data_IF_688951117840
#
_entry.id   IF_688951117840
#
_cell.length_a   1.000
_cell.length_b   1.000
_cell.length_c   1.000
_cell.angle_alpha   90.00
_cell.angle_beta   90.00
_cell.angle_gamma   90.00
#
_symmetry.space_group_name_H-M   'P 1'
#
loop_
_entity.id
_entity.type
_entity.pdbx_description
1 polymer ?
#
# COMPACT_ATOMS: atom_id res chain seq x y z
N UNK A 1 -54.60 -52.21 23.06
CA UNK A 1 -53.79 -52.95 21.94
C UNK A 1 -52.26 -52.77 21.98
N UNK A 2 -51.48 -53.22 23.24
CA UNK A 2 -50.48 -54.30 22.93
C UNK A 2 -49.07 -53.88 22.47
N UNK A 3 -48.30 -53.02 22.96
CA UNK A 3 -46.60 -54.33 23.80
C UNK A 3 -46.24 -54.54 22.33
N UNK A 4 -45.01 -54.19 22.69
CA UNK A 4 -43.62 -55.16 23.08
C UNK A 4 -42.72 -53.74 23.19
N UNK A 5 -41.48 -53.36 24.34
CA UNK A 5 -41.14 -54.36 24.91
C UNK A 5 -39.89 -54.64 24.21
N UNK A 6 -38.19 -53.45 24.50
CA UNK A 6 -36.98 -53.66 25.01
C UNK A 6 -36.05 -54.74 23.86
N UNK A 7 -34.50 -55.06 25.22
CA UNK A 7 -33.56 -53.96 24.74
C UNK A 7 -32.51 -54.54 24.70
N UNK A 8 -31.15 -53.17 25.27
CA UNK A 8 -29.50 -53.85 25.33
C UNK A 8 -28.60 -53.99 24.31
N UNK A 9 -27.00 -54.22 24.20
CA UNK A 9 -26.56 -53.83 25.21
C UNK A 9 -25.11 -53.33 24.33
N UNK A 10 -23.87 -52.73 24.60
CA UNK A 10 -22.56 -52.37 23.82
C UNK A 10 -21.66 -53.47 23.67
N UNK A 11 -20.66 -53.42 22.71
CA UNK A 11 -19.55 -53.84 22.50
C UNK A 11 -18.04 -52.77 22.84
N UNK A 12 -17.09 -52.42 23.47
CA UNK A 12 -16.24 -52.58 24.40
C UNK A 12 -15.41 -53.73 23.82
N UNK A 13 -14.32 -53.28 23.26
CA UNK A 13 -12.74 -53.59 23.47
C UNK A 13 -11.66 -52.63 24.17
N UNK A 14 -11.28 -53.69 25.42
CA UNK A 14 -10.56 -53.09 26.32
C UNK A 14 -9.35 -54.67 26.49
N UNK A 15 -8.40 -53.44 26.56
CA UNK A 15 -6.58 -54.69 26.81
C UNK A 15 -5.82 -55.22 25.91
N UNK A 16 -4.85 -55.88 25.76
CA UNK A 16 -3.71 -55.52 27.05
C UNK A 16 -2.24 -55.53 26.26
N UNK A 17 -2.11 -54.26 27.31
CA UNK A 17 -0.69 -53.90 27.60
C UNK A 17 0.79 -54.64 27.32
N UNK A 18 2.00 -54.17 26.86
CA UNK A 18 3.38 -54.86 27.68
C UNK A 18 4.18 -53.78 27.77
N UNK A 19 4.27 -52.85 29.36
CA UNK A 19 5.15 -52.25 29.64
C UNK A 19 6.38 -53.25 29.30
N UNK A 20 7.49 -52.16 29.28
CA UNK A 20 9.02 -52.57 29.99
C UNK A 20 9.78 -51.45 30.01
N UNK A 21 10.05 -50.64 31.15
CA UNK A 21 10.81 -49.98 31.33
C UNK A 21 12.56 -50.91 31.86
N UNK A 22 13.38 -50.30 31.47
CA UNK A 22 14.70 -50.44 31.90
C UNK A 22 15.78 -48.82 32.00
N UNK A 23 15.90 -48.41 33.18
CA UNK A 23 17.09 -47.58 33.76
C UNK A 23 18.72 -48.42 32.80
N UNK A 24 19.20 -47.02 32.52
CA UNK A 24 20.78 -47.10 32.57
C UNK A 24 21.14 -45.49 32.43
N UNK A 25 21.32 -45.52 33.91
CA UNK A 25 22.04 -44.08 34.30
C UNK A 25 23.58 -44.24 34.53
N UNK A 26 24.51 -43.37 34.70
CA UNK A 26 25.86 -43.06 35.16
C UNK A 26 26.76 -44.16 33.96
N UNK A 27 27.96 -43.30 33.96
CA UNK A 27 28.44 -42.73 34.44
C UNK A 27 29.86 -41.68 33.00
N UNK A 28 30.03 -40.09 33.36
CA UNK A 28 30.75 -39.35 34.50
C UNK A 28 32.46 -39.70 34.09
N UNK A 29 32.93 -38.45 33.68
CA UNK A 29 34.32 -38.03 33.92
C UNK A 29 35.23 -38.33 32.78
N UNK A 30 36.34 -37.69 32.31
CA UNK A 30 36.83 -35.97 32.80
C UNK A 30 38.09 -35.56 32.09
N UNK A 31 37.82 -34.06 31.65
CA UNK A 31 38.98 -33.31 31.42
C UNK A 31 39.64 -33.23 30.37
N UNK A 32 39.39 -31.95 29.46
CA UNK A 32 40.58 -30.92 29.79
C UNK A 32 40.33 -29.33 29.37
N UNK A 33 40.65 -28.30 30.20
CA UNK A 33 40.59 -27.28 29.95
C UNK A 33 42.05 -26.93 28.48
N UNK A 34 42.07 -26.43 27.55
CA UNK A 34 43.28 -25.97 27.07
C UNK A 34 42.77 -23.98 26.64
N UNK A 35 42.85 -23.09 26.49
CA UNK A 35 42.91 -22.03 25.82
C UNK A 35 43.24 -21.91 24.40
N UNK A 36 42.71 -21.44 23.72
CA UNK A 36 42.62 -21.40 22.19
C UNK A 36 41.78 -19.87 21.89
N UNK A 37 42.90 -18.81 21.49
CA UNK A 37 42.10 -17.57 21.02
C UNK A 37 41.67 -18.09 19.14
N UNK A 38 40.26 -17.79 19.58
CA UNK A 38 39.91 -17.29 18.14
C UNK A 38 39.52 -16.32 18.18
N UNK A 39 40.16 -14.99 18.17
CA UNK A 39 39.25 -13.72 17.65
C UNK A 39 38.69 -13.71 16.73
N UNK A 40 37.56 -13.62 16.63
CA UNK A 40 36.23 -13.28 15.81
C UNK A 40 36.77 -11.67 15.82
N UNK A 41 37.06 -11.13 14.86
CA UNK A 41 37.11 -9.56 14.30
C UNK A 41 35.68 -8.60 14.60
N UNK A 42 35.53 -8.26 15.64
CA UNK A 42 34.29 -7.48 15.89
C UNK A 42 34.97 -6.25 14.90
N UNK A 43 34.24 -6.39 13.92
CA UNK A 43 34.24 -5.25 13.05
C UNK A 43 32.70 -4.89 12.99
N UNK A 44 32.64 -4.04 13.97
CA UNK A 44 31.82 -3.06 14.24
C UNK A 44 32.10 -1.66 13.04
N UNK A 45 31.19 -1.58 11.69
CA UNK A 45 31.16 -0.33 11.72
C UNK A 45 30.74 0.64 12.03
N UNK A 46 30.91 1.45 12.53
CA UNK A 46 30.08 2.63 13.34
C UNK A 46 29.71 3.15 11.77
N UNK A 47 28.33 2.79 11.72
CA UNK A 47 27.41 3.27 10.37
C UNK A 47 26.52 4.64 10.72
N UNK A 48 27.92 5.54 10.44
CA UNK A 48 26.92 7.22 10.10
C UNK A 48 25.99 6.77 8.82
N UNK A 49 24.78 6.91 9.16
CA UNK A 49 24.35 7.76 8.28
C UNK A 49 23.95 6.42 6.91
N UNK A 50 23.71 5.97 7.11
CA UNK A 50 23.08 5.42 5.74
C UNK A 50 21.89 5.43 4.88
N UNK A 51 20.92 6.19 5.45
CA UNK A 51 20.03 6.65 4.66
C UNK A 51 19.91 7.87 4.12
N UNK A 52 21.16 8.50 4.12
CA UNK A 52 21.86 9.23 2.72
C UNK A 52 22.48 8.26 1.69
N UNK A 53 22.37 6.86 1.81
CA UNK A 53 23.01 6.28 0.68
C UNK A 53 21.64 5.81 -0.19
N UNK A 54 20.52 5.63 -0.24
CA UNK A 54 19.80 5.05 -1.40
C UNK A 54 19.47 6.70 -2.16
N UNK A 55 19.38 7.43 -1.18
CA UNK A 55 18.49 8.76 -2.02
C UNK A 55 19.99 9.40 -2.36
N UNK A 56 21.02 9.46 -2.01
CA UNK A 56 22.60 10.05 -2.99
C UNK A 56 23.25 8.93 -3.89
N UNK A 57 23.20 8.20 -3.69
CA UNK A 57 23.84 6.80 -4.85
C UNK A 57 23.17 7.19 -6.18
N UNK A 58 21.58 7.59 -5.64
CA UNK A 58 21.56 7.45 -7.17
C UNK A 58 21.44 9.50 -7.39
N UNK A 59 21.98 10.52 -6.77
CA UNK A 59 21.71 11.55 -7.16
C UNK A 59 23.48 11.59 -7.64
N UNK A 60 24.11 11.13 -7.16
CA UNK A 60 25.52 10.63 -8.72
C UNK A 60 25.21 9.96 -9.25
N UNK A 61 24.38 8.98 -9.82
CA UNK A 61 23.99 8.88 -11.04
C UNK A 61 23.64 9.64 -12.39
N UNK A 62 22.79 10.84 -11.95
CA UNK A 62 22.43 11.95 -13.09
C UNK A 62 23.08 12.65 -13.63
N UNK A 63 24.79 12.57 -13.46
CA UNK A 63 25.61 13.68 -13.83
C UNK A 63 26.31 12.85 -15.20
N UNK A 64 25.68 12.37 -16.07
CA UNK A 64 26.87 12.38 -17.46
C UNK A 64 25.64 12.19 -19.04
N UNK A 65 25.87 13.36 -19.55
CA UNK A 65 25.50 13.35 -21.08
C UNK A 65 25.54 12.98 -21.95
N UNK A 66 24.73 12.86 -22.80
CA UNK A 66 24.98 11.81 -23.90
C UNK A 66 25.60 10.31 -24.12
N UNK A 67 24.62 9.73 -24.25
CA UNK A 67 23.51 8.39 -25.02
C UNK A 67 22.75 8.07 -24.30
N UNK A 68 21.36 8.47 -24.89
CA UNK A 68 19.84 7.90 -24.60
C UNK A 68 19.90 5.94 -24.98
N UNK A 69 20.56 5.20 -23.89
CA UNK A 69 20.52 4.18 -23.69
C UNK A 69 19.14 3.83 -23.93
N UNK A 70 19.60 2.71 -24.73
CA UNK A 70 17.72 2.15 -24.89
C UNK A 70 17.12 1.59 -23.62
N UNK A 71 15.64 2.05 -23.26
CA UNK A 71 15.34 1.46 -21.89
C UNK A 71 14.35 0.42 -22.45
N UNK A 72 14.57 -0.70 -22.31
CA UNK A 72 13.28 -1.94 -22.78
C UNK A 72 12.34 -1.56 -22.12
N UNK A 73 11.82 -0.65 -20.76
CA UNK A 73 10.77 -0.45 -19.98
C UNK A 73 9.86 1.10 -20.23
N UNK A 74 11.01 1.79 -21.76
CA UNK A 74 9.92 2.90 -21.75
C UNK A 74 8.42 2.42 -22.42
N UNK A 75 7.55 3.76 -21.78
CA UNK A 75 6.26 3.28 -21.78
C UNK A 75 5.92 3.06 -23.29
N UNK A 76 6.79 3.91 -24.72
CA UNK A 76 6.25 4.06 -25.66
C UNK A 76 7.01 3.09 -26.45
N UNK A 77 7.47 2.09 -25.99
CA UNK A 77 7.27 0.28 -26.53
C UNK A 77 6.01 -0.25 -26.47
N UNK A 78 5.49 0.13 -25.53
CA UNK A 78 3.66 -0.68 -25.07
C UNK A 78 2.43 0.24 -25.90
N UNK A 79 2.95 0.78 -26.61
CA UNK A 79 2.24 1.58 -27.32
C UNK A 79 1.92 1.77 -29.07
N UNK A 80 1.15 2.22 -29.63
CA UNK A 80 1.02 2.08 -30.95
C UNK A 80 1.68 3.70 -31.42
N UNK A 81 1.09 4.72 -30.90
CA UNK A 81 1.48 5.93 -31.23
C UNK A 81 1.84 7.20 -30.48
N UNK A 82 1.04 8.23 -30.78
CA UNK A 82 0.24 9.44 -30.57
C UNK A 82 -0.79 9.65 -29.54
N UNK A 83 -0.64 10.18 -28.14
CA UNK A 83 -1.94 10.23 -27.69
C UNK A 83 -3.39 10.94 -28.66
N UNK A 84 -4.52 10.26 -28.38
CA UNK A 84 -5.47 10.51 -28.84
C UNK A 84 -6.87 10.25 -27.66
N UNK A 85 -8.12 11.04 -27.53
CA UNK A 85 -8.68 10.72 -27.14
C UNK A 85 -9.57 10.09 -26.78
N UNK A 86 -9.21 8.63 -27.03
CA UNK A 86 -9.30 6.93 -27.04
C UNK A 86 -8.46 6.34 -26.92
N UNK A 87 -8.24 5.51 -25.47
CA UNK A 87 -7.44 4.58 -25.55
C UNK A 87 -7.32 3.40 -26.05
N UNK A 88 -8.32 2.68 -27.12
CA UNK A 88 -8.07 1.66 -28.06
C UNK A 88 -7.41 1.99 -28.79
N UNK A 89 -7.12 3.23 -29.53
CA UNK A 89 -6.36 3.78 -30.61
C UNK A 89 -4.82 3.58 -30.25
N UNK A 90 -4.10 3.68 -28.85
CA UNK A 90 -2.93 3.66 -28.57
C UNK A 90 -2.41 2.52 -28.09
N UNK A 91 -3.71 1.95 -27.39
CA UNK A 91 -2.72 -0.03 -26.97
C UNK A 91 -2.81 -0.60 -27.79
N UNK A 92 -1.35 -1.33 -28.14
CA UNK A 92 -1.03 -2.01 -28.89
C UNK A 92 -2.10 -3.81 -28.89
N UNK A 93 -1.99 -4.41 -30.46
CA UNK A 93 -3.01 -5.72 -30.53
C UNK A 93 -2.32 -6.72 -30.33
N UNK A 94 -0.33 -6.54 -29.69
CA UNK A 94 -0.19 -8.25 -29.47
C UNK A 94 -0.08 -8.30 -27.38
N UNK A 95 0.19 -6.95 -27.08
CA UNK A 95 0.46 -6.69 -25.67
C UNK A 95 -1.07 -6.81 -24.76
N UNK A 96 -0.70 -7.44 -23.51
CA UNK A 96 -2.47 -7.51 -22.90
C UNK A 96 -1.98 -6.07 -21.51
N UNK A 97 -2.99 -5.59 -20.83
CA UNK A 97 -2.96 -4.43 -19.87
C UNK A 97 -4.05 -5.03 -19.42
N UNK A 98 -3.43 -4.10 -17.69
CA UNK A 98 -4.21 -4.65 -16.58
C UNK A 98 -4.12 -2.56 -15.86
N UNK A 99 -5.49 -2.57 -15.60
CA UNK A 99 -5.91 -1.39 -14.84
C UNK A 99 -6.94 -1.92 -13.30
N UNK A 100 -6.34 -1.00 -12.40
CA UNK A 100 -7.83 -0.68 -11.35
C UNK A 100 -7.84 0.09 -11.19
N UNK A 101 -9.28 1.00 -10.66
CA UNK A 101 -9.89 1.86 -9.68
C UNK A 101 -9.07 1.78 -8.77
N UNK A 102 -8.72 3.33 -7.71
CA UNK A 102 -8.45 2.99 -6.60
C UNK A 102 -9.73 4.02 -6.00
N UNK A 103 -10.51 3.93 -4.87
CA UNK A 103 -11.66 4.57 -4.16
C UNK A 103 -11.08 4.39 -2.54
N UNK A 104 -11.45 5.43 -1.88
CA UNK A 104 -11.30 6.33 -0.27
C UNK A 104 -9.77 7.02 -0.14
N UNK A 105 -9.19 6.58 1.12
CA UNK A 105 -8.36 8.04 1.46
C UNK A 105 -6.89 7.33 0.77
N UNK A 106 -5.68 8.40 0.44
CA UNK A 106 -4.79 7.99 -0.35
C UNK A 106 -3.80 6.27 0.09
N UNK A 107 -3.69 6.18 1.49
CA UNK A 107 -3.30 4.97 1.64
C UNK A 107 -3.99 3.87 1.06
N UNK A 108 -5.32 4.01 1.16
CA UNK A 108 -5.77 3.03 0.54
C UNK A 108 -6.28 2.55 -1.41
N UNK A 109 -5.75 3.84 -1.40
CA UNK A 109 -5.61 3.77 -2.82
C UNK A 109 -3.94 3.70 -3.30
N UNK A 110 -3.22 3.78 -2.83
CA UNK A 110 -1.85 2.97 -2.52
C UNK A 110 -1.58 2.03 -2.70
N UNK A 111 -2.25 0.90 -2.00
CA UNK A 111 -1.98 -0.46 -1.45
C UNK A 111 -2.97 -0.32 -3.18
N UNK A 112 -3.95 -0.49 -3.24
CA UNK A 112 -4.80 -0.84 -4.57
C UNK A 112 -4.05 -0.83 -5.40
N UNK A 113 -3.31 0.16 -5.64
CA UNK A 113 -2.38 0.22 -6.84
C UNK A 113 -1.00 -0.82 -6.59
N UNK A 114 -0.74 -0.80 -5.76
CA UNK A 114 0.73 -1.65 -5.21
C UNK A 114 0.20 -3.26 -5.65
N UNK A 115 -0.89 -3.56 -4.92
CA UNK A 115 -1.63 -4.59 -5.25
C UNK A 115 -2.18 -5.12 -7.46
N UNK A 116 -2.10 -3.75 -7.99
CA UNK A 116 -2.42 -3.74 -9.29
C UNK A 116 -0.76 -4.22 -9.52
N UNK A 117 0.09 -3.37 -9.71
CA UNK A 117 1.08 -3.56 -10.07
C UNK A 117 1.91 -5.12 -9.85
N UNK A 118 1.62 -5.89 -8.40
CA UNK A 118 1.87 -7.33 -7.78
C UNK A 118 0.78 -8.14 -9.12
N UNK A 119 -0.20 -7.95 -8.81
CA UNK A 119 -1.20 -8.75 -9.72
C UNK A 119 -1.03 -8.96 -11.75
N UNK A 120 -0.36 -7.56 -11.80
CA UNK A 120 0.29 -7.35 -13.68
C UNK A 120 1.38 -8.47 -13.46
N UNK A 121 2.42 -8.57 -12.37
CA UNK A 121 3.28 -9.75 -12.67
C UNK A 121 2.97 -10.84 -12.41
N UNK A 122 1.53 -11.51 -11.89
CA UNK A 122 1.24 -12.55 -12.04
C UNK A 122 0.28 -13.25 -12.94
N UNK A 123 -0.38 -12.10 -13.86
CA UNK A 123 -0.81 -11.92 -14.99
C UNK A 123 -0.53 -11.98 -16.22
N UNK A 124 0.87 -12.14 -16.30
CA UNK A 124 2.04 -11.80 -18.05
C UNK A 124 0.87 -10.28 -18.34
N UNK A 125 0.89 -9.29 -17.69
CA UNK A 125 0.14 -8.28 -18.53
C UNK A 125 0.56 -6.64 -18.22
N UNK A 126 1.04 -5.55 -18.91
CA UNK A 126 1.63 -4.16 -18.44
C UNK A 126 0.55 -3.49 -17.95
N UNK A 127 0.56 -2.99 -16.45
CA UNK A 127 -0.18 -2.33 -15.76
C UNK A 127 -0.29 -0.94 -16.14
N UNK A 128 -1.11 -0.22 -16.23
CA UNK A 128 -1.58 1.20 -16.38
C UNK A 128 -2.20 1.42 -15.27
N UNK A 129 -1.63 2.47 -14.63
CA UNK A 129 -1.81 3.22 -13.33
C UNK A 129 -2.80 4.13 -13.54
N UNK A 130 -4.07 4.55 -13.11
CA UNK A 130 -4.84 5.52 -12.98
C UNK A 130 -3.89 6.67 -11.74
N UNK A 131 -4.24 7.97 -12.14
CA UNK A 131 -4.22 8.94 -10.76
C UNK A 131 -4.64 8.82 -9.74
N UNK A 132 -4.10 9.26 -8.80
CA UNK A 132 -4.69 9.42 -7.31
C UNK A 132 -6.08 10.21 -7.62
N UNK A 133 -7.40 9.87 -7.15
CA UNK A 133 -8.38 10.87 -7.45
C UNK A 133 -9.25 11.34 -5.81
N UNK A 134 -9.70 12.28 -5.74
CA UNK A 134 -10.34 12.81 -4.45
C UNK A 134 -11.80 11.59 -4.57
N UNK A 135 -11.48 11.77 -2.87
CA UNK A 135 -12.84 10.84 -1.97
C UNK A 135 -13.14 11.93 -1.08
N UNK A 136 -13.72 11.06 0.52
CA UNK A 136 -13.70 12.13 1.48
C UNK A 136 -13.06 12.46 2.59
N UNK A 137 -11.48 12.84 1.99
CA UNK A 137 -10.69 13.30 2.34
C UNK A 137 -9.78 14.35 1.91
N UNK A 138 -9.94 14.27 0.92
CA UNK A 138 -9.76 15.53 -0.51
C UNK A 138 -10.67 16.00 -1.02
N UNK A 139 -11.15 17.16 -1.31
CA UNK A 139 -12.45 16.81 -1.86
C UNK A 139 -11.88 17.45 -3.53
N UNK A 140 -13.22 17.28 -4.06
CA UNK A 140 -13.17 17.12 -5.79
C UNK A 140 -12.33 18.75 -6.15
N UNK A 141 -12.67 19.56 -5.56
CA UNK A 141 -11.22 20.47 -5.65
C UNK A 141 -9.69 20.30 -5.85
N UNK A 142 -9.62 19.55 -4.94
CA UNK A 142 -8.22 18.93 -4.87
C UNK A 142 -7.71 18.57 -6.21
N UNK A 143 -8.54 18.10 -7.69
CA UNK A 143 -8.13 17.76 -8.30
C UNK A 143 -7.26 16.30 -8.38
N UNK A 144 -7.07 15.63 -9.44
CA UNK A 144 -6.35 14.26 -9.85
C UNK A 144 -4.87 15.06 -9.41
N UNK A 145 -3.99 13.93 -8.70
CA UNK A 145 -2.37 13.51 -9.25
C UNK A 145 -1.99 12.34 -9.75
N UNK A 146 -1.29 12.17 -10.72
CA UNK A 146 -0.76 11.33 -11.02
C UNK A 146 0.19 10.51 -10.46
N UNK A 147 0.27 9.47 -10.56
CA UNK A 147 1.35 8.24 -9.43
C UNK A 147 2.94 8.99 -10.18
N UNK A 148 3.32 9.30 -11.03
CA UNK A 148 4.56 9.89 -11.87
C UNK A 148 4.65 10.90 -10.67
N UNK A 149 3.99 12.12 -10.51
CA UNK A 149 4.07 13.19 -9.83
C UNK A 149 4.17 13.07 -8.38
N UNK A 150 3.92 11.88 -7.64
CA UNK A 150 4.26 11.45 -6.37
C UNK A 150 5.61 10.47 -6.29
N UNK A 151 5.56 9.58 -7.22
CA UNK A 151 6.64 8.47 -6.85
C UNK A 151 8.01 8.23 -8.24
N UNK A 152 8.62 8.44 -7.97
CA UNK A 152 9.86 8.09 -9.14
C UNK A 152 9.55 6.27 -9.97
N UNK A 153 8.81 6.78 -11.04
CA UNK A 153 8.37 5.87 -12.04
C UNK A 153 9.57 4.95 -12.71
N UNK A 154 10.60 5.57 -12.69
CA UNK A 154 12.17 5.05 -13.27
C UNK A 154 12.33 4.39 -12.36
N UNK A 155 12.75 4.55 -11.57
CA UNK A 155 13.11 3.78 -10.06
C UNK A 155 12.12 2.26 -10.39
N UNK A 156 11.14 2.48 -9.97
CA UNK A 156 10.23 1.70 -10.32
C UNK A 156 10.34 0.95 -11.07
N UNK A 157 10.24 1.13 -12.62
CA UNK A 157 10.13 0.00 -13.47
C UNK A 157 11.68 -0.86 -13.30
N UNK A 158 12.55 -0.39 -13.02
CA UNK A 158 14.05 -0.82 -13.21
C UNK A 158 13.99 -1.74 -12.10
N UNK A 159 13.61 -1.14 -10.96
CA UNK A 159 13.03 -2.08 -9.27
C UNK A 159 12.72 -3.10 -10.22
N UNK A 160 10.90 -3.33 -10.64
CA UNK A 160 10.05 -4.62 -10.45
C UNK A 160 10.77 -5.00 -11.91
N UNK A 161 11.49 -4.75 -13.04
CA UNK A 161 12.31 -5.37 -14.43
C UNK A 161 10.77 -5.48 -15.29
N UNK A 162 9.66 -4.96 -15.13
CA UNK A 162 8.21 -4.51 -15.44
C UNK A 162 7.98 -2.92 -16.32
N UNK A 163 7.38 -2.77 -17.50
CA UNK A 163 7.21 -1.75 -17.60
C UNK A 163 5.98 -1.23 -16.87
N UNK A 164 5.58 -0.07 -16.25
CA UNK A 164 4.64 0.78 -15.85
C UNK A 164 4.04 1.38 -16.60
N UNK A 165 2.81 2.03 -17.25
CA UNK A 165 2.12 2.85 -18.06
C UNK A 165 1.77 3.55 -16.88
N UNK A 166 1.24 5.32 -17.38
CA UNK A 166 -0.08 5.35 -16.63
C UNK A 166 -1.38 6.07 -17.57
N UNK A 167 -1.88 6.39 -17.27
CA UNK A 167 -3.33 6.50 -18.45
C UNK A 167 -3.25 7.59 -18.76
N UNK A 168 -1.90 8.48 -18.65
CA UNK A 168 -1.71 9.92 -19.04
C UNK A 168 -0.94 9.17 -20.76
N UNK A 169 -0.39 8.32 -20.67
CA UNK A 169 1.00 7.39 -21.84
C UNK A 169 -0.10 7.23 -22.92
N UNK A 170 -1.49 6.65 -22.14
CA UNK A 170 -2.25 6.18 -23.24
C UNK A 170 -3.62 6.68 -23.97
N UNK A 171 -3.86 7.93 -23.76
CA UNK A 171 -5.12 8.78 -23.45
C UNK A 171 -4.80 10.17 -23.51
N UNK A 172 -5.20 11.03 -24.73
CA UNK A 172 -5.22 12.46 -24.28
C UNK A 172 -6.46 12.86 -22.93
N UNK A 173 -5.71 13.26 -21.67
CA UNK A 173 -6.51 13.61 -20.57
C UNK A 173 -6.15 15.17 -20.41
N UNK A 174 -6.91 15.63 -19.44
CA UNK A 174 -6.43 17.21 -18.70
C UNK A 174 -5.30 16.84 -17.91
N UNK A 175 -4.89 17.79 -17.79
CA UNK A 175 -3.51 17.84 -17.31
C UNK A 175 -4.06 17.98 -15.23
N UNK A 176 -3.03 17.45 -14.37
CA UNK A 176 -3.41 17.57 -12.68
C UNK A 176 -3.81 19.07 -12.65
N UNK A 177 -3.20 20.06 -13.01
CA UNK A 177 -3.17 21.34 -13.25
C UNK A 177 -4.30 22.28 -13.71
N UNK A 178 -5.01 21.14 -14.63
CA UNK A 178 -5.80 22.04 -15.21
C UNK A 178 -6.88 22.31 -14.76
N UNK A 179 -7.86 23.65 -14.89
CA UNK A 179 -8.98 24.33 -14.17
C UNK A 179 -10.08 23.36 -13.88
N UNK A 180 -10.41 22.34 -14.60
CA UNK A 180 -11.16 21.33 -14.76
C UNK A 180 -10.61 20.25 -14.94
N UNK A 181 -10.16 19.09 -14.54
CA UNK A 181 -9.26 18.19 -14.53
C UNK A 181 -10.09 17.05 -15.00
N UNK A 182 -11.86 17.44 -15.08
CA UNK A 182 -12.92 16.22 -15.42
C UNK A 182 -13.38 16.20 -16.63
N UNK A 183 -12.80 17.15 -17.28
CA UNK A 183 -13.45 17.72 -18.77
C UNK A 183 -12.72 16.96 -20.05
N UNK A 184 -12.94 15.06 -19.55
CA UNK A 184 -12.95 14.84 -20.94
C UNK A 184 -13.39 14.66 -22.39
N UNK A 185 -12.71 14.75 -23.19
CA UNK A 185 -13.59 15.15 -24.71
C UNK A 185 -13.66 13.99 -24.97
N UNK A 186 -13.72 12.40 -24.72
CA UNK A 186 -14.45 11.03 -25.10
C UNK A 186 -14.68 10.42 -23.85
N UNK A 187 -15.89 9.83 -23.45
CA UNK A 187 -16.25 8.76 -22.69
C UNK A 187 -16.59 7.71 -23.54
N UNK A 188 -15.59 6.26 -22.91
CA UNK A 188 -15.26 5.02 -23.84
C UNK A 188 -15.85 4.07 -22.71
N UNK A 189 -16.96 2.64 -23.58
CA UNK A 189 -17.11 2.01 -22.75
C UNK A 189 -16.12 1.11 -22.70
N UNK A 190 -16.14 0.27 -21.58
CA UNK A 190 -15.28 -1.07 -21.20
C UNK A 190 -16.31 -1.81 -20.02
N UNK A 191 -15.63 -3.18 -20.22
CA UNK A 191 -15.93 -4.07 -19.53
C UNK A 191 -15.40 -4.54 -18.17
N UNK A 192 -15.30 -4.56 -16.87
CA UNK A 192 -14.21 -4.30 -16.19
C UNK A 192 -14.92 -5.88 -14.70
N UNK A 193 -14.19 -6.45 -14.24
CA UNK A 193 -14.25 -7.47 -13.02
C UNK A 193 -14.69 -6.65 -12.11
N UNK A 194 -15.54 -6.43 -10.59
CA UNK A 194 -15.85 -6.33 -9.49
C UNK A 194 -15.25 -7.49 -8.65
N UNK A 195 -14.33 -6.85 -8.02
CA UNK A 195 -14.39 -7.48 -6.49
C UNK A 195 -14.67 -7.48 -5.47
N UNK A 196 -15.95 -6.83 -5.31
CA UNK A 196 -16.55 -6.74 -4.79
C UNK A 196 -17.76 -7.70 -4.17
N UNK A 197 -17.69 -8.23 -2.52
CA UNK A 197 -18.46 -9.17 -2.22
C UNK A 197 -19.69 -9.45 -2.37
N UNK A 198 -20.47 -10.79 -3.11
CA UNK A 198 -21.53 -11.35 -3.93
C UNK A 198 -22.72 -11.03 -2.95
N UNK A 199 -22.62 -10.59 -1.54
CA UNK A 199 -23.77 -9.84 -0.84
C UNK A 199 -23.98 -8.26 -1.59
N UNK A 200 -22.96 -7.36 -1.45
CA UNK A 200 -23.15 -6.36 -2.91
C UNK A 200 -23.84 -6.28 -3.63
N UNK A 201 -24.66 -5.26 -3.82
CA UNK A 201 -25.39 -5.28 -5.51
C UNK A 201 -24.58 -4.14 -6.19
N UNK A 202 -23.82 -3.51 -5.55
CA UNK A 202 -23.44 -2.18 -6.33
C UNK A 202 -21.48 -2.75 -5.97
N UNK A 203 -20.66 -2.22 -7.49
CA UNK A 203 -19.51 -2.46 -7.40
C UNK A 203 -18.61 -0.83 -6.50
N UNK A 204 -17.36 -1.11 -6.44
CA UNK A 204 -16.62 0.36 -5.86
C UNK A 204 -17.06 0.99 -6.62
N UNK A 205 -17.62 2.05 -6.29
CA UNK A 205 -18.10 3.59 -6.59
C UNK A 205 -16.59 4.92 -7.20
N UNK A 206 -15.58 4.58 -8.27
CA UNK A 206 -14.37 5.20 -8.28
C UNK A 206 -15.29 6.43 -9.04
N UNK A 207 -16.29 7.31 -8.96
CA UNK A 207 -16.63 7.92 -9.92
C UNK A 207 -15.52 9.67 -10.15
N UNK A 208 -14.63 10.04 -9.44
CA UNK A 208 -14.20 11.01 -9.86
C UNK A 208 -12.76 10.34 -10.50
N UNK A 209 -12.50 9.20 -10.66
CA UNK A 209 -11.52 8.57 -11.44
C UNK A 209 -12.27 8.68 -13.11
N UNK A 210 -13.06 7.94 -13.14
CA UNK A 210 -13.90 7.24 -14.48
C UNK A 210 -14.14 8.68 -15.10
N UNK A 211 -14.73 9.78 -14.40
CA UNK A 211 -14.95 11.05 -14.69
C UNK A 211 -13.40 11.65 -15.72
N UNK A 212 -12.52 11.89 -14.83
CA UNK A 212 -10.85 12.14 -15.29
C UNK A 212 -10.23 11.22 -16.49
N UNK A 213 -10.85 9.89 -16.28
CA UNK A 213 -10.21 9.17 -17.18
C UNK A 213 -11.67 8.64 -18.75
N UNK A 214 -12.10 9.47 -18.50
CA UNK A 214 -13.27 9.60 -19.54
C UNK A 214 -13.86 8.36 -20.04
N UNK A 215 -14.15 7.61 -19.31
CA UNK A 215 -14.75 6.14 -19.09
C UNK A 215 -15.71 5.42 -18.74
N UNK A 216 -17.01 4.36 -19.38
CA UNK A 216 -18.39 4.18 -18.87
C UNK A 216 -17.92 2.80 -18.68
N UNK A 217 -17.73 2.02 -17.07
CA UNK A 217 -17.64 0.73 -17.38
C UNK A 217 -19.07 -0.07 -16.96
N UNK A 218 -18.76 -0.82 -17.44
CA UNK A 218 -19.89 -2.15 -16.78
C UNK A 218 -19.18 -3.06 -15.89
N UNK A 219 -19.85 -4.25 -15.11
CA UNK A 219 -18.99 -4.82 -14.43
C UNK A 219 -19.55 -5.98 -14.04
N UNK A 220 -19.16 -6.84 -13.85
CA UNK A 220 -19.49 -8.61 -14.20
C UNK A 220 -18.42 -8.89 -13.05
N UNK A 221 -19.28 -9.68 -11.87
CA UNK A 221 -18.45 -9.85 -10.56
C UNK A 221 -17.10 -11.07 -10.59
N UNK A 222 -16.32 -11.46 -10.14
CA UNK A 222 -14.93 -11.74 -10.24
C UNK A 222 -15.88 -13.68 -9.69
N UNK A 223 -15.45 -14.33 -10.57
CA UNK A 223 -15.52 -15.64 -10.06
C UNK A 223 -15.58 -16.05 -8.48
N UNK A 224 -16.37 -17.02 -7.88
CA UNK A 224 -16.34 -17.16 -6.53
C UNK A 224 -15.46 -17.90 -5.70
N UNK A 225 -14.64 -18.62 -6.94
CA UNK A 225 -13.72 -19.60 -6.40
C UNK A 225 -12.47 -18.38 -6.17
N UNK A 226 -12.38 -17.33 -6.69
CA UNK A 226 -11.52 -15.92 -6.73
C UNK A 226 -11.26 -15.62 -5.31
N UNK A 227 -12.18 -16.24 -4.33
CA UNK A 227 -12.34 -15.61 -3.26
C UNK A 227 -11.15 -15.99 -2.08
N UNK A 228 -11.25 -16.13 -0.76
CA UNK A 228 -10.20 -16.69 0.07
C UNK A 228 -10.94 -18.15 0.60
N UNK A 229 -12.31 -16.93 1.26
CA UNK A 229 -13.47 -18.49 1.65
C UNK A 229 -14.76 -18.45 0.36
N UNK A 230 -14.27 -19.42 -0.44
CA UNK A 230 -15.23 -19.75 -0.78
C UNK A 230 -16.93 -20.26 -0.49
N UNK A 231 -17.76 -20.00 -0.80
CA UNK A 231 -19.06 -19.35 -0.79
C UNK A 231 -19.65 -18.68 0.75
N UNK A 232 -18.41 -18.27 1.00
CA UNK A 232 -19.36 -17.11 2.03
C UNK A 232 -19.45 -15.79 0.93
N UNK A 233 -20.38 -15.12 1.09
CA UNK A 233 -21.22 -13.60 0.52
C UNK A 233 -21.01 -13.24 0.89
N UNK A 234 -20.24 -12.71 2.18
CA UNK A 234 -19.57 -11.31 2.71
C UNK A 234 -18.34 -11.22 2.63
N UNK A 235 -17.38 -11.96 2.14
CA UNK A 235 -15.73 -12.44 2.19
C UNK A 235 -15.80 -11.37 1.13
N UNK A 236 -15.19 -10.15 1.63
CA UNK A 236 -14.42 -9.10 0.98
C UNK A 236 -13.23 -9.40 0.34
N UNK A 237 -12.15 -10.17 0.62
CA UNK A 237 -11.04 -10.97 0.34
C UNK A 237 -11.31 -11.78 -1.36
N UNK A 238 -10.15 -11.26 -2.19
CA UNK A 238 -9.90 -12.05 -3.57
C UNK A 238 -8.19 -12.34 -3.51
N UNK A 239 -8.15 -13.42 -3.77
CA UNK A 239 -6.75 -14.06 -4.28
C UNK A 239 -6.34 -13.64 -5.13
N UNK A 240 -4.87 -13.27 -4.58
CA UNK A 240 -3.73 -12.64 -5.84
C UNK A 240 -3.56 -13.79 -7.33
N UNK A 241 -3.45 -15.32 -7.20
CA UNK A 241 -3.08 -16.19 -7.92
C UNK A 241 -4.46 -16.94 -8.96
N UNK A 242 -5.45 -16.65 -8.17
CA UNK A 242 -7.18 -16.64 -8.63
C UNK A 242 -7.37 -15.82 -9.29
N UNK A 243 -7.11 -14.27 -8.95
CA UNK A 243 -7.30 -13.21 -9.79
C UNK A 243 -6.50 -13.18 -11.43
N UNK A 244 -5.31 -13.76 -11.19
CA UNK A 244 -4.66 -13.52 -12.04
C UNK A 244 -5.17 -14.70 -13.44
N UNK A 245 -5.32 -16.20 -12.95
CA UNK A 245 -5.84 -17.02 -13.48
C UNK A 245 -7.24 -16.66 -14.22
N UNK A 246 -8.03 -15.97 -13.88
CA UNK A 246 -9.17 -15.40 -14.53
C UNK A 246 -9.18 -14.67 -15.28
N UNK A 247 -7.79 -13.79 -15.42
CA UNK A 247 -7.36 -12.47 -16.38
C UNK A 247 -5.95 -13.02 -17.57
N UNK A 248 -5.79 -14.33 -17.35
CA UNK A 248 -4.63 -14.93 -18.00
C UNK A 248 -4.35 -14.76 -19.31
N UNK A 249 -3.59 -13.91 -20.14
CA UNK A 249 -3.59 -13.63 -21.52
C UNK A 249 -4.21 -14.91 -22.32
N UNK A 250 -5.62 -14.85 -23.39
CA UNK A 250 -5.42 -15.77 -23.97
C UNK A 250 -6.29 -17.21 -23.78
N UNK A 251 -5.88 -17.70 -22.43
CA UNK A 251 -6.14 -19.12 -22.04
C UNK A 251 -7.22 -18.73 -19.98
N UNK A 252 -8.01 -17.45 -20.15
CA UNK A 252 -8.12 -17.10 -18.57
C UNK A 252 -8.82 -18.63 -18.68
N UNK A 253 -8.89 -18.46 -16.72
CA UNK A 253 -9.90 -19.76 -16.27
C UNK A 253 -11.40 -19.32 -16.48
N UNK A 254 -12.03 -19.83 -17.42
CA UNK A 254 -13.70 -19.26 -17.38
C UNK A 254 -13.75 -18.29 -18.02
N UNK A 255 -14.84 -18.48 -19.08
CA UNK A 255 -15.33 -17.17 -20.04
C UNK A 255 -15.92 -16.04 -18.89
N UNK A 256 -15.62 -14.49 -18.98
CA UNK A 256 -16.24 -13.59 -18.56
C UNK A 256 -18.13 -13.55 -18.50
N UNK A 257 -18.22 -14.10 -19.70
CA UNK A 257 -19.97 -14.11 -20.08
C UNK A 257 -20.51 -15.20 -19.13
N UNK A 258 -20.00 -16.35 -18.85
CA UNK A 258 -20.31 -17.20 -17.49
C UNK A 258 -20.81 -16.77 -16.52
N UNK A 259 -20.13 -15.64 -15.64
CA UNK A 259 -20.11 -14.88 -14.51
C UNK A 259 -21.64 -13.60 -14.80
N UNK A 260 -22.20 -13.79 -13.82
CA UNK A 260 -23.36 -13.05 -13.59
C UNK A 260 -22.88 -11.32 -14.12
N UNK A 261 -23.41 -10.42 -14.04
CA UNK A 261 -23.47 -9.06 -14.64
C UNK A 261 -23.95 -8.55 -13.29
N UNK A 262 -22.97 -7.55 -12.37
CA UNK A 262 -23.25 -6.77 -11.21
C UNK A 262 -24.02 -5.48 -11.98
N UNK A 263 -23.19 -4.75 -12.56
CA UNK A 263 -23.43 -3.71 -13.29
C UNK A 263 -23.58 -3.16 -14.54
N UNK A 264 -24.49 -2.90 -15.14
CA UNK A 264 -24.65 -1.75 -16.64
C UNK A 264 -23.86 -0.80 -16.63
N UNK A 265 -23.30 -0.18 -17.45
CA UNK A 265 -22.95 1.10 -17.75
C UNK A 265 -24.07 2.09 -17.70
N UNK A 266 -23.41 3.64 -16.37
CA UNK A 266 -24.95 4.09 -16.17
C UNK A 266 -24.20 5.69 -16.71
N UNK A 267 -22.89 5.99 -17.37
CA UNK A 267 -22.80 7.54 -17.95
C UNK A 267 -22.86 7.70 -19.36
N UNK A 268 -22.98 6.46 -20.24
CA UNK A 268 -23.33 6.64 -22.11
C UNK A 268 -24.48 7.05 -21.94
N UNK A 269 -24.72 8.25 -23.43
CA UNK A 269 -25.77 7.66 -23.73
C UNK A 269 -26.59 6.68 -24.05
N UNK A 270 -25.97 5.43 -24.16
CA UNK A 270 -26.50 3.73 -24.45
C UNK A 270 -25.85 3.24 -23.06
N UNK A 271 -26.57 2.60 -22.21
CA UNK A 271 -25.98 1.55 -21.45
C UNK A 271 -25.96 0.53 -21.76
N UNK A 272 -24.28 -0.08 -21.48
CA UNK A 272 -24.08 -1.01 -22.48
C UNK A 272 -23.83 -2.00 -21.25
N UNK A 273 -23.33 -3.56 -21.64
CA UNK A 273 -23.14 -5.00 -20.94
C UNK A 273 -21.76 -5.56 -21.59
N UNK A 274 -20.96 -4.48 -21.60
CA UNK A 274 -19.45 -5.09 -22.27
C UNK A 274 -18.97 -6.37 -20.99
N UNK A 275 -19.33 -7.31 -21.20
CA UNK A 275 -18.17 -8.30 -21.00
C UNK A 275 -16.72 -7.43 -20.66
N UNK A 276 -15.85 -7.78 -19.24
CA UNK A 276 -14.86 -7.80 -19.11
C UNK A 276 -14.12 -7.61 -20.15
N UNK A 277 -13.09 -6.55 -20.57
CA UNK A 277 -12.23 -6.61 -21.54
C UNK A 277 -11.14 -7.48 -21.83
N UNK A 278 -11.25 -7.90 -22.44
CA UNK A 278 -10.25 -9.14 -22.89
C UNK A 278 -7.98 -8.31 -22.79
N UNK A 279 -8.13 -7.07 -23.25
CA UNK A 279 -6.53 -6.39 -23.53
C UNK A 279 -6.94 -5.63 -22.54
N UNK A 280 -7.65 -4.65 -22.22
CA UNK A 280 -7.17 -4.30 -21.08
C UNK A 280 -8.24 -4.65 -20.21
N UNK A 281 -8.11 -5.41 -19.48
CA UNK A 281 -8.11 -6.29 -18.35
C UNK A 281 -8.37 -4.69 -17.31
N UNK A 282 -10.11 -4.37 -16.38
CA UNK A 282 -9.90 -3.43 -15.37
C UNK A 282 -10.60 -4.42 -14.19
N UNK A 283 -10.69 -3.65 -12.66
CA UNK A 283 -11.12 -4.13 -11.79
C UNK A 283 -11.83 -3.02 -10.86
N UNK A 284 -12.46 -2.85 -10.54
CA UNK A 284 -13.35 -2.14 -9.84
C UNK A 284 -12.25 -1.15 -8.69
N UNK A 285 -11.89 -2.60 -7.83
CA UNK A 285 -10.69 -2.20 -6.94
C UNK A 285 -10.45 -3.30 -6.60
N UNK A 286 -8.60 -3.52 -5.94
CA UNK A 286 -7.87 -4.29 -5.73
C UNK A 286 -6.82 -4.25 -4.41
N UNK A 287 -8.09 -3.62 -3.49
CA UNK A 287 -7.67 -3.46 -1.70
C UNK A 287 -7.55 -4.11 -1.08
N UNK A 288 -8.52 -5.01 -1.33
CA UNK A 288 -9.13 -6.54 -0.60
C UNK A 288 -8.14 -8.16 -1.43
N UNK A 289 -7.27 -7.42 -2.40
CA UNK A 289 -6.23 -8.85 -2.94
C UNK A 289 -5.29 -9.22 -1.77
N UNK A 290 -5.26 -10.45 -1.59
CA UNK A 290 -4.37 -10.76 -0.82
C UNK A 290 -3.58 -12.26 -1.39
N UNK A 291 -2.34 -12.99 -1.07
CA UNK A 291 -1.81 -14.52 -1.48
C UNK A 291 -2.69 -15.18 -0.78
N UNK A 292 -3.76 -15.02 -0.14
CA UNK A 292 -4.76 -15.63 0.53
C UNK A 292 -4.34 -16.37 1.67
N UNK A 293 -2.84 -16.53 2.41
CA UNK A 293 -1.98 -16.75 3.64
C UNK A 293 -2.98 -16.03 4.57
N UNK A 294 -3.55 -14.75 4.15
CA UNK A 294 -3.77 -13.90 5.79
C UNK A 294 -4.39 -12.71 5.16
N UNK A 295 -5.82 -12.02 5.61
CA UNK A 295 -6.47 -10.86 5.34
C UNK A 295 -5.92 -9.96 6.06
N UNK A 296 -5.65 -8.42 4.92
CA UNK A 296 -5.18 -7.57 5.24
C UNK A 296 -3.28 -7.76 5.46
N UNK A 297 -2.84 -8.49 4.79
CA UNK A 297 -1.58 -9.58 4.67
C UNK A 297 -0.59 -8.03 4.88
N UNK A 298 -0.65 -7.00 4.65
CA UNK A 298 0.26 -5.76 4.48
C UNK A 298 0.83 -5.53 6.07
N UNK A 299 0.06 -5.82 7.31
CA UNK A 299 1.07 -6.19 8.65
C UNK A 299 2.12 -6.67 8.63
N UNK A 300 2.08 -7.46 8.08
CA UNK A 300 3.10 -8.79 7.95
C UNK A 300 4.41 -8.24 6.97
N UNK A 301 5.58 -8.70 7.12
CA UNK A 301 7.21 -9.01 7.17
C UNK A 301 6.90 -9.99 5.90
N UNK A 302 6.26 -10.99 5.46
CA UNK A 302 6.24 -11.66 4.60
C UNK A 302 5.37 -11.44 3.54
N UNK A 303 4.32 -10.25 3.37
CA UNK A 303 3.35 -9.72 2.17
C UNK A 303 4.01 -9.64 0.89
N UNK A 304 3.66 -10.41 -0.16
CA UNK A 304 4.57 -10.73 -1.39
C UNK A 304 4.38 -8.89 -2.08
N UNK A 305 2.99 -8.66 -2.12
CA UNK A 305 2.59 -7.38 -2.68
C UNK A 305 3.57 -6.01 -2.31
N UNK A 306 3.87 -5.91 -1.01
CA UNK A 306 4.80 -4.93 -0.21
C UNK A 306 6.18 -5.02 -0.75
N UNK A 307 6.55 -6.70 -0.24
CA UNK A 307 8.05 -7.06 -0.28
C UNK A 307 8.84 -6.96 -2.06
N UNK A 308 7.66 -7.42 -3.23
CA UNK A 308 8.01 -7.47 -4.40
C UNK A 308 7.50 -6.27 -5.07
N UNK A 309 6.73 -5.11 -4.48
CA UNK A 309 6.32 -3.98 -5.23
C UNK A 309 6.37 -2.69 -4.31
N UNK A 310 5.53 -2.66 -3.10
CA UNK A 310 5.22 -1.72 -2.56
C UNK A 310 6.95 -0.94 -1.65
N UNK A 311 7.72 -1.60 -1.13
CA UNK A 311 8.75 -0.84 -0.82
C UNK A 311 9.99 -0.80 -1.95
N UNK A 312 9.73 -0.86 -3.20
CA UNK A 312 9.97 0.04 -4.46
C UNK A 312 9.83 1.22 -4.89
N UNK A 313 8.37 1.26 -4.37
CA UNK A 313 7.85 2.63 -4.84
C UNK A 313 8.04 4.14 -3.90
N UNK A 314 9.39 4.32 -4.43
CA UNK A 314 9.85 5.65 -3.35
C UNK A 314 9.83 6.82 -3.95
N UNK A 315 9.17 7.85 -3.53
CA UNK A 315 8.79 9.43 -3.52
C UNK A 315 9.96 10.05 -4.64
N UNK A 316 9.30 10.78 -5.51
CA UNK A 316 10.05 11.73 -6.21
C UNK A 316 11.30 12.72 -5.34
N UNK A 317 12.20 13.41 -5.99
CA UNK A 317 12.56 13.86 -5.31
C UNK A 317 11.87 15.53 -4.75
N UNK A 318 11.59 15.85 -5.81
CA UNK A 318 10.94 16.85 -5.42
C UNK A 318 9.97 17.20 -4.48
N UNK A 319 8.71 16.37 -4.23
CA UNK A 319 8.34 16.05 -2.62
C UNK A 319 9.25 15.84 -1.56
N UNK A 320 10.45 14.53 -1.93
CA UNK A 320 11.16 14.54 -0.89
C UNK A 320 11.88 16.05 -0.24
N UNK A 321 12.77 16.52 -1.22
CA UNK A 321 13.06 18.08 -0.41
C UNK A 321 11.94 18.85 -0.18
N UNK A 322 10.64 19.07 -0.89
CA UNK A 322 9.81 19.75 0.41
C UNK A 322 9.39 19.13 1.71
N UNK A 323 9.80 18.01 1.88
CA UNK A 323 9.64 16.86 3.16
C UNK A 323 10.11 17.71 3.77
N UNK A 324 11.49 18.11 3.39
CA UNK A 324 13.19 18.46 3.94
C UNK A 324 12.72 19.97 4.79
N UNK A 325 12.01 20.56 3.69
CA UNK A 325 12.23 21.96 4.22
C UNK A 325 11.10 21.85 5.47
N UNK A 326 9.83 21.41 5.25
CA UNK A 326 8.99 21.69 6.56
C UNK A 326 9.29 20.88 7.60
N UNK A 327 10.55 19.80 7.45
CA UNK A 327 11.39 19.23 8.90
C UNK A 327 12.27 19.98 9.77
N UNK A 328 12.73 20.82 8.59
CA UNK A 328 13.61 21.80 9.34
C UNK A 328 13.05 23.26 9.69
N UNK A 329 12.02 23.14 9.46
CA UNK A 329 10.90 24.82 10.01
C UNK A 329 10.89 24.10 11.26
N UNK A 330 9.98 22.81 11.29
CA UNK A 330 9.43 22.36 12.55
C UNK A 330 10.89 21.98 13.65
N UNK A 331 11.66 21.81 13.00
CA UNK A 331 12.33 21.60 14.07
C UNK A 331 13.68 22.68 14.67
N UNK A 332 13.14 24.08 13.95
CA UNK A 332 14.05 25.10 14.37
C UNK A 332 15.42 24.92 13.63
N UNK A 333 15.46 24.33 12.22
CA UNK A 333 16.80 24.10 11.68
C UNK A 333 17.25 25.20 10.45
N UNK A 334 18.34 25.94 10.25
CA UNK A 334 18.75 26.68 9.02
C UNK A 334 18.57 25.99 7.84
N UNK A 335 18.27 26.84 6.97
CA UNK A 335 18.29 26.55 5.36
C UNK A 335 19.78 25.72 5.13
N UNK A 336 19.35 24.16 4.61
CA UNK A 336 20.66 23.62 4.48
C UNK A 336 21.22 22.74 5.22
N UNK A 337 20.80 22.73 6.53
CA UNK A 337 21.26 22.13 7.82
C UNK A 337 20.47 20.90 7.14
N UNK A 338 21.75 20.28 7.66
CA UNK A 338 21.25 18.27 8.10
C UNK A 338 19.82 17.71 9.10
N UNK A 339 18.93 17.35 8.39
CA UNK A 339 18.19 16.82 9.41
C UNK A 339 18.73 15.88 10.41
N UNK A 340 18.40 16.03 11.78
CA UNK A 340 18.67 15.05 12.66
C UNK A 340 17.99 13.72 12.97
N UNK A 341 18.89 12.33 13.15
CA UNK A 341 17.56 11.57 13.12
C UNK A 341 16.02 11.51 14.36
N UNK A 342 15.28 11.61 13.80
CA UNK A 342 13.75 11.68 14.26
C UNK A 342 12.86 10.54 14.38
N UNK A 343 11.95 10.30 15.23
CA UNK A 343 10.81 9.22 15.40
C UNK A 343 9.44 10.33 14.72
N UNK A 344 8.71 9.67 13.53
CA UNK A 344 7.39 10.16 13.06
C UNK A 344 6.89 9.16 14.05
N UNK A 345 5.73 9.96 14.11
CA UNK A 345 4.40 9.51 14.71
C UNK A 345 2.78 9.94 14.57
N UNK A 346 2.43 8.79 13.76
CA UNK A 346 1.13 9.55 13.11
C UNK A 346 -0.42 9.03 14.12
N UNK A 347 -0.82 9.56 14.50
CA UNK A 347 -2.01 9.77 16.04
C UNK A 347 -3.30 10.18 14.88
N UNK A 348 -4.67 9.05 14.44
CA UNK A 348 -5.22 9.00 13.94
C UNK A 348 -6.55 9.05 14.78
N UNK A 349 -7.25 10.15 14.97
CA UNK A 349 -8.04 10.55 16.24
C UNK A 349 -9.45 11.23 14.92
N UNK A 350 -9.50 11.97 14.16
CA UNK A 350 -10.49 12.43 13.52
C UNK A 350 -11.84 11.70 13.17
N UNK A 351 -11.61 11.03 11.73
CA UNK A 351 -12.76 10.40 11.39
C UNK A 351 -13.07 9.08 12.40
N UNK A 352 -11.78 8.57 12.29
CA UNK A 352 -11.88 7.66 13.56
C UNK A 352 -12.83 7.96 14.61
N UNK A 353 -13.05 8.77 15.36
CA UNK A 353 -14.02 9.22 16.13
C UNK A 353 -15.36 8.77 16.25
N UNK A 354 -15.94 9.06 14.74
CA UNK A 354 -17.26 8.76 14.76
C UNK A 354 -17.37 6.84 14.44
N UNK A 355 -16.43 6.44 14.27
CA UNK A 355 -16.84 5.19 13.93
C UNK A 355 -16.98 4.21 15.49
N UNK A 356 -16.23 4.78 16.50
CA UNK A 356 -16.08 4.79 17.93
C UNK A 356 -17.22 4.15 18.45
N UNK A 357 -18.13 3.38 18.52
CA UNK A 357 -19.15 2.87 19.43
C UNK A 357 -19.13 3.26 20.84
N UNK A 358 -18.07 3.61 21.37
CA UNK A 358 -17.94 3.68 23.10
C UNK A 358 -16.98 4.58 23.41
N UNK A 359 -17.12 5.50 24.38
CA UNK A 359 -16.30 6.74 24.82
C UNK A 359 -14.69 6.20 25.09
N UNK A 360 -13.69 6.73 24.96
CA UNK A 360 -12.67 6.44 25.58
C UNK A 360 -11.48 5.12 25.32
N UNK A 361 -12.54 3.92 24.28
CA UNK A 361 -11.95 3.27 23.93
C UNK A 361 -11.48 2.42 22.80
N UNK A 362 -11.28 3.71 21.40
CA UNK A 362 -10.93 3.31 20.48
C UNK A 362 -10.05 4.66 19.64
N UNK A 363 -9.64 5.35 20.68
CA UNK A 363 -8.51 6.31 20.27
C UNK A 363 -7.90 6.13 21.46
N UNK A 364 -6.40 6.42 20.80
CA UNK A 364 -5.30 5.60 21.93
C UNK A 364 -4.71 7.23 22.52
N UNK A 365 -4.97 7.13 23.94
CA UNK A 365 -4.02 8.44 24.64
C UNK A 365 -2.86 8.91 23.87
N UNK A 366 -2.31 9.94 23.57
CA UNK A 366 -1.25 11.13 23.51
C UNK A 366 -0.66 10.45 24.48
N UNK A 367 -0.53 9.65 25.84
CA UNK A 367 0.55 8.97 26.85
C UNK A 367 0.74 7.79 26.06
N UNK A 368 -0.19 6.57 25.66
CA UNK A 368 0.03 5.30 25.29
C UNK A 368 1.30 5.48 23.87
N UNK A 369 0.98 6.87 22.99
CA UNK A 369 1.87 7.14 22.42
C UNK A 369 3.09 7.23 22.72
N UNK A 370 3.24 8.05 23.83
CA UNK A 370 4.69 8.22 24.53
C UNK A 370 5.18 7.08 25.30
N UNK A 371 4.72 6.60 25.44
CA UNK A 371 4.78 4.82 25.76
C UNK A 371 5.88 3.96 24.74
N UNK A 372 5.30 4.08 23.51
CA UNK A 372 5.41 3.21 22.47
C UNK A 372 6.94 4.05 21.97
N UNK A 373 7.13 5.52 21.60
CA UNK A 373 8.04 6.04 21.33
C UNK A 373 8.97 5.66 22.52
N UNK A 374 9.11 5.37 23.93
CA UNK A 374 9.91 5.35 24.46
C UNK A 374 10.43 3.83 24.09
N UNK A 375 9.84 2.56 23.59
CA UNK A 375 10.32 1.62 23.25
C UNK A 375 10.98 1.85 22.01
N UNK A 376 10.55 2.36 20.99
CA UNK A 376 10.99 2.79 19.73
C UNK A 376 12.31 3.56 19.71
N UNK A 377 12.86 4.24 20.83
CA UNK A 377 13.55 4.72 21.27
C UNK A 377 14.89 3.42 21.77
N UNK A 378 14.41 3.32 23.05
CA UNK A 378 15.38 2.04 23.37
C UNK A 378 15.87 1.02 22.66
N UNK A 379 14.91 0.52 21.83
CA UNK A 379 15.13 0.04 20.32
C UNK A 379 16.40 0.65 19.33
N UNK A 380 16.12 1.81 19.25
CA UNK A 380 17.24 2.10 18.33
C UNK A 380 18.03 2.86 18.74
N UNK A 381 18.41 2.94 19.66
CA UNK A 381 19.94 3.06 20.62
C UNK A 381 20.50 1.54 21.04
N UNK A 382 19.76 0.70 21.46
CA UNK A 382 20.41 -0.78 21.70
C UNK A 382 20.42 -1.31 19.96
N UNK A 383 19.72 -1.69 19.07
CA UNK A 383 20.22 -1.68 17.76
C UNK A 383 21.13 -1.49 16.94
N UNK A 384 21.07 0.69 16.63
CA UNK A 384 21.82 1.22 15.80
C UNK A 384 22.48 2.12 16.93
N UNK A 385 22.71 2.26 17.79
CA UNK A 385 23.40 3.25 18.41
C UNK A 385 23.41 4.61 18.27
N UNK A 386 21.50 5.30 17.95
CA UNK A 386 21.01 6.25 17.54
C UNK A 386 20.03 6.73 18.66
N UNK A 387 20.49 8.09 19.17
CA UNK A 387 19.87 8.65 19.95
C UNK A 387 19.39 9.38 19.24
N UNK A 388 17.63 9.64 19.64
CA UNK A 388 16.93 10.97 19.80
C UNK A 388 16.51 11.58 20.07
N UNK A 389 16.39 12.69 19.41
CA UNK A 389 16.32 13.81 20.07
C UNK A 389 15.25 14.99 19.38
N UNK A 390 14.58 14.42 18.48
CA UNK A 390 13.14 15.08 17.65
C UNK A 390 12.60 14.27 17.28
N UNK A 391 11.09 14.42 17.29
CA UNK A 391 9.98 14.07 17.18
C UNK A 391 8.91 14.64 16.16
N UNK A 392 8.21 13.99 15.13
CA UNK A 392 7.68 14.64 14.30
C UNK A 392 6.05 14.15 14.67
N UNK A 393 5.06 14.97 15.13
CA UNK A 393 4.08 14.07 14.79
C UNK A 393 2.97 14.85 13.98
N UNK A 394 2.43 14.27 13.19
CA UNK A 394 0.87 13.95 12.50
C UNK A 394 -0.47 13.83 12.90
N UNK A 395 -1.39 14.73 12.93
CA UNK A 395 -2.67 14.01 12.84
C UNK A 395 -3.94 14.75 12.75
N UNK A 396 -4.71 13.89 12.37
CA UNK A 396 -5.63 14.43 11.72
C UNK A 396 -7.18 15.19 13.06
N UNK A 397 -6.40 15.50 13.91
CA UNK A 397 -6.86 15.92 15.31
C UNK A 397 -7.56 17.39 15.40
N UNK A 398 -8.34 18.02 15.84
CA UNK A 398 -8.12 19.54 15.76
C UNK A 398 -8.62 19.98 17.34
N UNK A 399 -8.74 19.02 18.41
CA UNK A 399 -9.03 19.53 19.76
C UNK A 399 -7.71 20.16 19.79
N UNK A 400 -7.80 21.79 20.20
CA UNK A 400 -6.58 22.00 20.83
C UNK A 400 -5.73 21.44 22.35
N UNK A 401 -6.47 21.01 23.38
CA UNK A 401 -5.80 20.30 24.35
C UNK A 401 -4.81 19.25 23.84
N UNK A 402 -5.33 18.52 22.70
CA UNK A 402 -4.55 17.39 22.28
C UNK A 402 -2.73 17.82 21.42
N UNK A 403 -2.97 18.62 20.77
CA UNK A 403 -1.98 19.87 20.17
C UNK A 403 -1.21 20.25 21.79
N UNK A 404 -1.71 21.06 22.61
CA UNK A 404 -1.10 21.48 23.82
C UNK A 404 -0.45 20.22 24.37
N UNK A 405 -0.71 18.59 24.38
CA UNK A 405 -0.48 18.09 25.18
C UNK A 405 0.69 17.38 24.12
N UNK A 406 0.60 17.55 22.62
CA UNK A 406 2.30 16.69 22.22
C UNK A 406 2.82 18.20 22.19
N UNK A 407 2.79 19.84 21.94
CA UNK A 407 4.14 20.13 22.44
C UNK A 407 4.44 20.25 23.99
N UNK A 408 3.90 20.24 24.88
CA UNK A 408 4.06 19.87 26.29
C UNK A 408 5.27 18.78 26.14
N UNK A 409 4.93 17.44 25.03
CA UNK A 409 6.41 16.51 25.48
C UNK A 409 7.17 17.14 24.30
N UNK A 410 7.36 18.42 24.04
CA UNK A 410 8.35 18.74 23.13
C UNK A 410 8.52 18.24 21.66
N UNK A 411 7.02 17.46 21.39
CA UNK A 411 7.41 16.60 19.72
C UNK A 411 6.85 18.46 19.07
N UNK A 412 7.58 17.81 17.95
CA UNK A 412 6.88 19.02 16.87
C UNK A 412 6.04 18.55 15.96
N UNK A 413 5.33 19.43 15.02
CA UNK A 413 4.24 18.89 13.55
C UNK A 413 4.55 19.83 12.56
N UNK A 414 4.30 19.82 11.26
CA UNK A 414 4.34 20.36 10.41
C UNK A 414 2.72 21.38 10.55
N UNK A 415 2.59 22.62 10.87
CA UNK A 415 2.07 23.95 11.05
C UNK A 415 1.19 23.90 9.71
N UNK A 416 0.63 22.92 8.94
CA UNK A 416 0.31 23.68 7.75
C UNK A 416 -0.99 24.59 7.01
N UNK A 417 -1.38 25.46 8.15
CA UNK A 417 -1.83 26.40 8.54
C UNK A 417 -1.10 27.71 8.11
N UNK A 418 0.24 27.79 9.46
CA UNK A 418 1.30 28.59 9.23
C UNK A 418 2.22 28.71 7.44
N UNK A 419 1.99 27.14 7.19
CA UNK A 419 3.06 27.03 5.97
C UNK A 419 1.96 27.50 4.53
N UNK A 420 0.96 27.38 4.91
CA UNK A 420 -0.72 28.20 4.07
C UNK A 420 -0.34 26.37 3.09
N UNK A 421 -0.17 25.36 2.78
CA UNK A 421 0.24 24.22 2.75
C UNK A 421 -0.92 24.43 1.44
N UNK A 422 -2.03 24.14 2.11
CA UNK A 422 -3.01 23.72 1.33
C UNK A 422 -3.51 24.81 -0.14
N UNK A 423 -3.12 26.53 0.12
CA UNK A 423 -3.56 27.55 -0.47
C UNK A 423 -1.93 27.40 -1.01
N UNK A 424 -0.72 26.97 -0.74
CA UNK A 424 0.27 26.88 -1.98
C UNK A 424 0.28 26.02 -2.81
N UNK A 425 0.21 24.88 -2.52
CA UNK A 425 0.10 23.70 -3.13
C UNK A 425 -1.07 22.57 -3.13
N UNK A 426 -2.03 22.94 -2.96
CA UNK A 426 -3.17 22.26 -2.86
C UNK A 426 -4.17 21.04 -1.96
N UNK A 427 -4.38 20.11 -2.36
CA UNK A 427 -5.64 20.08 -1.10
C UNK A 427 -4.64 18.40 -0.97
N UNK A 428 -3.98 18.06 -2.04
CA UNK A 428 -3.26 16.50 -2.42
C UNK A 428 -1.68 16.75 -1.25
N UNK A 429 -1.04 18.11 -1.34
CA UNK A 429 0.44 17.95 -0.16
C UNK A 429 -0.07 18.11 0.95
N UNK A 430 -0.84 18.61 1.57
CA UNK A 430 -1.46 18.27 3.61
C UNK A 430 -0.49 17.07 3.34
N UNK A 431 -1.20 15.83 3.41
CA UNK A 431 -0.94 14.47 3.65
C UNK A 431 0.29 14.02 3.05
N UNK A 432 0.37 14.66 2.01
CA UNK A 432 1.85 13.84 1.17
C UNK A 432 3.35 14.24 1.97
N UNK A 433 3.19 15.38 2.29
CA UNK A 433 4.53 15.45 3.21
C UNK A 433 4.69 15.13 4.24
N UNK A 434 4.34 14.93 5.25
CA UNK A 434 3.84 13.97 6.14
C UNK A 434 3.99 12.72 5.90
N UNK A 435 3.69 11.65 4.96
CA UNK A 435 3.98 10.84 4.84
C UNK A 435 4.95 10.52 4.18
N UNK A 436 5.94 11.51 3.39
CA UNK A 436 7.01 11.33 2.99
C UNK A 436 8.24 11.49 4.33
N UNK A 437 7.78 12.58 5.04
CA UNK A 437 8.81 12.86 6.21
C UNK A 437 8.38 11.51 7.46
N UNK A 438 7.63 10.81 7.35
CA UNK A 438 7.16 9.58 7.63
C UNK A 438 8.71 8.44 7.17
N UNK A 439 8.33 8.31 6.03
CA UNK A 439 9.39 7.70 5.66
C UNK A 439 10.81 8.36 5.81
N UNK A 440 11.18 9.26 5.74
CA UNK A 440 12.48 9.85 6.39
C UNK A 440 12.95 9.21 7.85
N UNK A 441 12.01 9.35 8.93
CA UNK A 441 12.18 8.86 10.39
C UNK A 441 13.05 7.76 10.40
N UNK A 442 14.01 7.81 11.54
CA UNK A 442 14.71 6.64 12.10
C UNK A 442 14.07 5.52 12.81
N UNK A 443 12.90 6.16 13.20
CA UNK A 443 11.52 5.08 13.59
C UNK A 443 10.79 5.86 13.53
N UNK A 444 9.30 4.74 13.83
CA UNK A 444 8.18 5.38 13.48
C UNK A 444 7.05 4.50 14.95
N UNK A 445 6.18 5.51 15.24
CA UNK A 445 4.68 5.01 16.00
C UNK A 445 3.65 5.29 15.48
N UNK A 446 2.67 4.73 15.32
CA UNK A 446 1.26 5.16 14.45
C UNK A 446 0.28 4.17 15.46
N UNK A 447 -0.74 4.33 14.54
CA UNK A 447 -2.67 4.08 14.91
C UNK A 447 -3.01 2.50 14.81
N UNK A 448 -2.73 1.27 14.78
CA UNK A 448 -3.07 0.26 14.59
C UNK A 448 -4.01 0.18 13.28
N UNK A 449 -4.98 0.39 13.21
CA UNK A 449 -6.14 0.40 11.92
C UNK A 449 -6.35 1.32 10.88
N UNK A 450 -4.59 2.09 10.89
CA UNK A 450 -4.49 3.31 10.24
C UNK A 450 -3.72 2.82 8.61
N UNK A 451 -4.17 2.60 7.77
CA UNK A 451 -3.55 2.03 6.51
C UNK A 451 -2.33 3.22 6.35
N UNK A 452 -2.08 4.91 6.88
CA UNK A 452 -1.73 5.31 6.99
C UNK A 452 -0.29 5.30 7.83
N UNK A 453 -0.47 4.60 8.96
CA UNK A 453 0.50 4.05 9.98
C UNK A 453 1.07 3.24 9.72
N UNK A 454 0.37 1.79 8.81
CA UNK A 454 0.88 0.99 8.03
C UNK A 454 1.83 0.90 7.21
N UNK A 455 1.50 1.69 6.45
CA UNK A 455 2.52 2.26 5.06
C UNK A 455 4.09 3.05 5.82
N UNK A 456 3.28 3.96 6.40
CA UNK A 456 4.41 4.78 7.17
C UNK A 456 5.50 3.84 7.77
N UNK A 457 4.92 3.21 8.74
CA UNK A 457 5.71 1.95 9.48
C UNK A 457 6.61 1.19 8.67
N UNK A 458 5.94 0.57 7.72
CA UNK A 458 6.51 -0.03 6.45
C UNK A 458 7.75 0.40 5.79
N UNK A 459 7.52 1.40 5.56
CA UNK A 459 8.70 2.43 4.84
C UNK A 459 10.30 2.21 5.73
N UNK A 460 9.04 2.94 6.84
CA UNK A 460 10.74 2.88 8.07
C UNK A 460 11.73 1.44 7.96
N UNK A 461 10.70 0.63 8.37
CA UNK A 461 11.44 -0.90 8.20
C UNK A 461 11.82 -0.92 7.32
N UNK A 462 11.40 -1.02 5.87
CA UNK A 462 12.23 -1.71 4.50
C UNK A 462 13.32 -0.58 4.09
N UNK A 463 13.04 0.96 4.53
CA UNK A 463 14.09 2.15 3.93
C UNK A 463 15.02 1.85 4.65
N UNK A 464 14.64 1.94 5.94
CA UNK A 464 15.67 2.50 6.83
C UNK A 464 16.35 1.98 7.51
N UNK A 465 15.88 0.29 7.07
CA UNK A 465 16.18 -0.80 7.78
C UNK A 465 16.31 -0.66 9.96
N UNK A 466 14.73 0.10 9.72
CA UNK A 466 14.46 0.45 11.15
C UNK A 466 13.12 -0.43 11.61
N UNK A 467 12.93 0.13 13.31
CA UNK A 467 11.66 -0.35 13.94
C UNK A 467 10.47 0.29 13.96
N UNK A 468 9.51 -0.06 13.61
CA UNK A 468 7.91 0.71 14.41
C UNK A 468 7.49 -0.28 14.82
N UNK A 469 6.23 1.00 15.38
CA UNK A 469 5.09 0.01 16.94
C UNK A 469 3.82 0.97 16.36
N UNK A 470 2.91 0.17 16.43
CA UNK A 470 1.41 0.23 16.15
C UNK A 470 0.64 0.58 17.51
N UNK A 471 -0.09 1.25 18.10
CA UNK A 471 -0.34 1.47 19.12
C UNK A 471 -1.80 1.42 18.65
N UNK A 472 -2.66 0.33 19.72
CA UNK A 472 -4.23 -0.09 19.49
C UNK A 472 -5.16 0.63 20.27
#
# INVERSE_FOLDING_TARGET
MTTLLRPRRPILYLCVCVTIAITGLTSLYSLSNADGESGWPSYVPVLGNTNLKLYNHYRNSQSNDSQKEFDPLDSSHYLVGELTPRFRDNIRNDTYYITSWANAGFTNQFISLVNLLYLATLSDRVPILPPFAPDHHISRNGGIITFGEIFNLTHLRKELRMPVLEWKDIKDLPSSSASNPYDTRETEAIGCWSTREEAHTDPVRAFTHLEHLGLDPSYTRVPGWSRRTQNERTESHVVFSQLAAAVYPRRPRGSPNEYPLMEASRRGKISHRASPDERLTCFDTLYYATSGAEIFEWRFGWSPAWNKVGRHVLFNEVLVDRSREYLRTAFGLEAGEEIPPFIAIHIRHGDFGQNCNLPGHCLSSVDSFEKAVKRVEGSLVTTKGVAIRHWLVSSDETDPAFWDAVTTLGWSFFDHEKERTLERFGEWLTPLVDMVAHSLAAGFVGTSDSTFSLVGGRRVEDWNDSVYELVE
#
